data_IF_841407004630
#
_entry.id   IF_841407004630
#
_cell.length_a   1.000
_cell.length_b   1.000
_cell.length_c   1.000
_cell.angle_alpha   90.00
_cell.angle_beta   90.00
_cell.angle_gamma   90.00
#
_symmetry.space_group_name_H-M   'P 1'
#
loop_
_entity.id
_entity.type
_entity.pdbx_description
1 polymer ?
#
# COMPACT_ATOMS: atom_id res chain seq x y z
N UNK A 1 21.40 -4.63 -31.54
CA UNK A 1 20.33 -3.98 -31.35
C UNK A 1 19.63 -4.35 -30.37
N UNK A 2 18.88 -3.78 -29.19
CA UNK A 2 18.11 -3.66 -28.03
C UNK A 2 17.19 -3.15 -28.32
N UNK A 3 16.11 -3.50 -28.60
CA UNK A 3 14.77 -1.91 -28.95
C UNK A 3 14.26 -2.36 -27.33
N UNK A 4 14.62 -1.23 -26.89
CA UNK A 4 14.69 -0.85 -25.25
C UNK A 4 13.02 0.32 -25.38
N UNK A 5 12.23 -0.35 -26.02
CA UNK A 5 10.96 0.74 -25.88
C UNK A 5 10.38 0.04 -24.88
N UNK A 6 11.07 1.19 -23.75
CA UNK A 6 10.09 1.01 -22.46
C UNK A 6 8.98 1.35 -22.55
N UNK A 7 7.58 0.38 -22.97
CA UNK A 7 6.85 0.40 -23.71
C UNK A 7 5.67 0.82 -21.97
N UNK A 8 6.01 1.92 -22.28
CA UNK A 8 5.01 3.04 -21.45
C UNK A 8 3.49 2.43 -21.03
N UNK A 9 3.44 2.10 -19.79
CA UNK A 9 2.32 1.11 -19.51
C UNK A 9 1.11 1.86 -19.66
N UNK A 10 0.27 1.48 -20.54
CA UNK A 10 -1.50 1.98 -20.73
C UNK A 10 -1.96 2.74 -19.38
N UNK A 11 -2.64 3.27 -18.97
CA UNK A 11 -3.18 4.02 -17.66
C UNK A 11 -4.40 3.04 -17.63
N UNK A 12 -4.95 2.68 -16.31
CA UNK A 12 -5.98 1.76 -15.67
C UNK A 12 -7.06 1.97 -16.50
N UNK A 13 -7.66 2.89 -16.75
CA UNK A 13 -9.02 3.18 -17.84
C UNK A 13 -9.02 3.15 -19.11
N UNK A 14 -7.75 2.78 -20.09
CA UNK A 14 -7.56 2.12 -20.54
C UNK A 14 -7.40 0.75 -20.92
N UNK A 15 -6.83 0.50 -20.16
CA UNK A 15 -6.80 -1.21 -19.98
C UNK A 15 -8.08 -2.11 -19.57
N UNK A 16 -8.48 -1.47 -18.25
CA UNK A 16 -9.93 -1.59 -17.83
C UNK A 16 -10.92 -0.46 -17.98
N UNK A 17 -11.30 -0.29 -18.60
CA UNK A 17 -12.54 0.72 -19.06
C UNK A 17 -13.61 0.15 -18.32
N UNK A 18 -13.88 -1.18 -18.18
CA UNK A 18 -14.96 -1.09 -16.64
C UNK A 18 -14.80 -0.30 -15.53
N UNK A 19 -13.52 -0.25 -14.95
CA UNK A 19 -13.52 0.46 -13.54
C UNK A 19 -13.55 1.84 -13.47
N UNK A 20 -14.24 2.37 -12.59
CA UNK A 20 -14.34 4.04 -12.20
C UNK A 20 -13.54 4.11 -11.38
N UNK A 21 -13.06 5.14 -11.26
CA UNK A 21 -11.98 6.13 -10.43
C UNK A 21 -12.06 5.94 -8.95
N UNK A 22 -13.68 5.89 -8.59
CA UNK A 22 -13.80 5.31 -7.59
C UNK A 22 -13.15 4.38 -7.18
N UNK A 23 -13.74 3.52 -7.83
CA UNK A 23 -13.42 1.93 -7.44
C UNK A 23 -12.14 0.85 -7.74
N UNK A 24 -11.25 2.18 -8.07
CA UNK A 24 -9.47 1.74 -8.06
C UNK A 24 -8.91 1.50 -7.36
N UNK A 25 -9.04 1.70 -6.29
CA UNK A 25 -8.69 1.30 -4.84
C UNK A 25 -8.97 -0.14 -4.42
N UNK A 26 -10.21 -0.78 -4.91
CA UNK A 26 -10.73 -2.05 -4.33
C UNK A 26 -10.44 -3.04 -5.58
N UNK A 27 -9.79 -2.61 -7.09
CA UNK A 27 -9.53 -3.41 -8.06
C UNK A 27 -8.05 -3.28 -8.05
N UNK A 28 -7.25 -2.34 -7.47
CA UNK A 28 -6.09 -2.26 -7.73
C UNK A 28 -5.44 -3.60 -6.49
N UNK A 29 -6.05 -3.66 -5.26
CA UNK A 29 -5.67 -5.26 -4.36
C UNK A 29 -6.64 -6.54 -4.53
N UNK A 30 -7.37 -6.78 -5.19
CA UNK A 30 -8.58 -7.33 -5.33
C UNK A 30 -8.92 -7.91 -6.86
N UNK A 31 -8.83 -8.81 -7.84
CA UNK A 31 -9.29 -9.45 -8.51
C UNK A 31 -8.71 -9.75 -9.95
N UNK A 32 -9.41 -9.75 -11.15
CA UNK A 32 -8.31 -9.94 -12.42
C UNK A 32 -7.06 -8.51 -12.92
N UNK A 33 -7.50 -7.81 -12.13
CA UNK A 33 -6.89 -6.36 -11.88
C UNK A 33 -5.39 -6.45 -11.65
N UNK A 34 -5.22 -6.93 -10.18
CA UNK A 34 -4.34 -7.38 -9.32
C UNK A 34 -3.06 -7.68 -9.90
N UNK A 35 -2.68 -8.47 -10.81
CA UNK A 35 -1.31 -8.99 -11.13
C UNK A 35 -0.90 -8.03 -12.04
N UNK A 36 -1.51 -7.57 -12.77
CA UNK A 36 -1.16 -6.58 -13.86
C UNK A 36 -1.07 -4.73 -12.76
N UNK A 37 -1.47 -4.64 -11.98
CA UNK A 37 -1.02 -3.41 -10.96
C UNK A 37 -0.08 -3.74 -10.21
N UNK A 38 0.15 -4.65 -9.94
CA UNK A 38 1.61 -5.00 -8.92
C UNK A 38 2.54 -5.63 -10.32
N UNK A 39 2.21 -5.76 -10.94
CA UNK A 39 3.64 -6.14 -12.13
C UNK A 39 4.24 -4.81 -12.77
N UNK A 40 2.86 -4.73 -13.46
CA UNK A 40 3.47 -3.64 -14.48
C UNK A 40 3.21 -2.33 -13.85
N UNK A 41 2.30 -1.61 -13.41
CA UNK A 41 1.68 -0.43 -12.94
C UNK A 41 2.40 0.36 -12.09
N UNK A 42 2.38 -0.45 -10.68
CA UNK A 42 3.30 -0.29 -9.67
C UNK A 42 4.62 0.15 -9.49
N UNK A 43 5.36 -1.09 -10.55
CA UNK A 43 6.90 -0.58 -10.54
C UNK A 43 7.31 0.80 -11.47
N UNK A 44 6.24 1.29 -12.39
CA UNK A 44 6.68 2.14 -13.59
C UNK A 44 6.46 3.48 -12.37
N UNK A 45 5.16 3.02 -12.03
CA UNK A 45 4.48 4.57 -11.31
C UNK A 45 5.39 5.06 -10.21
N UNK A 46 6.11 4.18 -9.40
CA UNK A 46 6.82 4.47 -8.47
C UNK A 46 8.38 5.12 -8.88
N UNK A 47 8.61 4.51 -10.11
CA UNK A 47 9.89 5.06 -10.75
C UNK A 47 10.04 6.33 -11.13
N UNK A 48 8.84 6.95 -11.61
CA UNK A 48 8.49 8.28 -12.39
C UNK A 48 9.17 9.23 -11.06
N UNK A 49 9.22 10.56 -11.32
CA UNK A 49 9.35 11.75 -10.42
C UNK A 49 7.81 12.48 -10.37
N UNK A 50 7.75 13.49 -9.70
CA UNK A 50 6.17 14.00 -9.36
C UNK A 50 6.07 14.62 -10.99
N UNK A 51 7.27 15.75 -11.26
CA UNK A 51 6.97 15.97 -13.11
C UNK A 51 6.89 15.13 -13.68
N UNK A 52 7.16 14.22 -14.21
CA UNK A 52 6.96 12.55 -15.04
C UNK A 52 5.58 12.24 -15.03
N UNK A 53 4.95 12.19 -13.56
CA UNK A 53 4.07 11.62 -13.72
C UNK A 53 2.75 12.37 -13.58
N UNK A 54 2.73 13.58 -14.05
CA UNK A 54 2.00 14.49 -14.31
C UNK A 54 2.19 15.00 -15.51
N UNK A 55 3.02 14.63 -16.07
CA UNK A 55 3.57 14.46 -17.47
C UNK A 55 2.81 13.82 -18.41
N UNK A 56 3.02 12.64 -17.84
CA UNK A 56 2.55 11.16 -18.35
C UNK A 56 0.57 11.51 -18.31
N UNK A 57 0.15 11.91 -16.77
CA UNK A 57 -1.53 12.31 -16.82
C UNK A 57 -1.80 12.95 -18.05
N UNK A 58 -1.20 14.45 -17.87
CA UNK A 58 -1.24 14.87 -18.89
C UNK A 58 -1.39 14.58 -20.77
N UNK A 59 -0.44 14.03 -21.10
CA UNK A 59 -0.47 12.95 -22.49
C UNK A 59 -1.47 11.93 -22.71
N UNK A 60 -2.17 11.55 -21.22
CA UNK A 60 -3.28 10.19 -21.35
C UNK A 60 -4.65 10.95 -21.18
N UNK A 61 -4.27 12.59 -21.06
CA UNK A 61 -5.64 13.21 -21.19
C UNK A 61 -6.50 12.81 -19.68
N UNK A 62 -5.67 12.38 -18.66
CA UNK A 62 -6.58 11.76 -17.59
C UNK A 62 -7.63 13.15 -16.99
N UNK A 63 -8.39 12.35 -17.15
CA UNK A 63 -9.84 13.20 -15.98
C UNK A 63 -9.64 13.72 -14.41
N UNK A 64 -9.86 14.89 -14.23
CA UNK A 64 -9.60 15.16 -12.49
C UNK A 64 -9.85 14.18 -11.64
N UNK A 65 -11.09 13.07 -12.14
CA UNK A 65 -11.32 12.10 -10.91
C UNK A 65 -10.14 10.89 -10.73
N UNK A 66 -10.02 10.88 -12.26
CA UNK A 66 -8.60 9.65 -12.37
C UNK A 66 -7.47 9.85 -11.63
N UNK A 67 -7.02 11.60 -11.78
CA UNK A 67 -5.94 12.33 -11.21
C UNK A 67 -5.98 12.12 -9.53
N UNK A 68 -6.92 11.81 -8.98
CA UNK A 68 -7.52 11.82 -7.80
C UNK A 68 -6.92 10.71 -6.99
N UNK A 69 -8.02 9.54 -7.69
CA UNK A 69 -8.39 8.16 -7.63
C UNK A 69 -6.20 8.12 -8.17
N UNK A 70 -5.58 8.10 -8.52
CA UNK A 70 -4.20 7.61 -8.73
C UNK A 70 -3.72 8.10 -7.50
N UNK A 71 -3.51 9.42 -6.92
CA UNK A 71 -3.03 9.98 -5.90
C UNK A 71 -3.46 9.40 -4.85
N UNK A 72 -4.45 9.02 -4.44
CA UNK A 72 -5.03 8.31 -3.10
C UNK A 72 -4.24 7.20 -3.07
N UNK A 73 -4.92 6.38 -4.12
CA UNK A 73 -3.76 4.89 -4.03
C UNK A 73 -2.92 4.99 -3.81
N UNK A 74 -2.23 5.76 -4.89
CA UNK A 74 -0.24 5.20 -5.07
C UNK A 74 0.80 6.20 -4.30
N UNK A 75 0.12 7.79 -4.37
CA UNK A 75 0.86 8.65 -3.59
C UNK A 75 0.21 9.07 -1.77
N UNK A 76 -0.75 8.82 -1.48
CA UNK A 76 -1.01 8.92 -0.46
C UNK A 76 0.03 8.55 1.18
N UNK A 77 -0.02 7.01 0.63
CA UNK A 77 1.10 6.59 1.78
C UNK A 77 2.56 6.77 1.41
N UNK A 78 3.13 7.18 0.33
CA UNK A 78 3.50 7.59 0.20
C UNK A 78 5.30 8.26 0.90
N UNK A 79 4.42 8.79 2.10
CA UNK A 79 5.41 9.51 3.15
C UNK A 79 5.39 9.01 4.41
N UNK A 80 4.47 7.35 4.69
CA UNK A 80 4.45 6.89 5.78
C UNK A 80 5.84 6.25 5.70
N UNK A 81 6.71 6.47 6.00
CA UNK A 81 7.78 6.25 6.97
C UNK A 81 7.47 4.89 7.81
N UNK A 82 7.10 3.25 7.35
CA UNK A 82 6.82 2.31 7.65
C UNK A 82 7.77 1.49 8.30
N UNK A 83 9.30 2.06 8.18
CA UNK A 83 10.30 1.24 8.80
C UNK A 83 10.39 2.21 10.24
N UNK A 84 10.40 3.48 10.06
CA UNK A 84 10.28 4.19 11.32
C UNK A 84 9.25 3.71 12.19
N UNK A 85 8.19 3.86 11.76
CA UNK A 85 6.94 3.25 12.59
C UNK A 85 6.84 1.86 13.30
N UNK A 86 7.60 0.80 12.42
CA UNK A 86 8.15 -0.50 12.85
C UNK A 86 9.26 -0.41 13.76
N UNK A 87 10.20 0.31 13.76
CA UNK A 87 11.11 0.56 14.49
C UNK A 87 10.32 1.62 15.95
N UNK A 88 10.12 2.32 16.08
CA UNK A 88 8.66 2.99 17.47
C UNK A 88 8.66 1.77 18.09
N UNK A 89 7.69 1.04 17.88
CA UNK A 89 7.06 0.14 18.07
C UNK A 89 7.48 -1.26 18.93
N UNK A 90 8.73 -1.62 17.98
CA UNK A 90 9.94 -2.12 18.94
C UNK A 90 10.70 -1.58 19.92
N UNK A 91 10.71 -0.33 19.86
CA UNK A 91 11.56 0.28 20.96
C UNK A 91 9.98 0.70 22.06
N UNK A 92 9.00 0.86 22.22
CA UNK A 92 8.07 0.75 22.77
C UNK A 92 8.05 -0.76 23.73
N UNK A 93 8.03 -1.78 23.10
CA UNK A 93 7.95 -3.04 23.14
C UNK A 93 8.72 -3.00 24.17
N UNK A 94 9.91 -3.41 24.31
CA UNK A 94 11.55 -2.61 25.00
C UNK A 94 11.39 -2.18 26.33
N UNK A 95 10.08 -1.02 25.99
CA UNK A 95 10.37 -0.32 27.22
C UNK A 95 8.88 -1.02 28.01
N UNK A 96 8.22 -1.64 27.74
CA UNK A 96 7.12 -2.23 28.20
C UNK A 96 7.27 -3.65 28.91
N UNK A 97 8.36 -3.88 29.00
CA UNK A 97 8.93 -5.51 29.25
C UNK A 97 9.47 -5.66 31.09
N UNK A 98 8.95 -3.84 31.84
CA UNK A 98 8.75 -4.19 32.82
C UNK A 98 7.46 -3.40 33.86
N UNK A 99 6.28 -4.26 33.45
CA UNK A 99 5.34 -4.15 33.81
C UNK A 99 5.01 -5.79 34.42
N UNK A 100 4.70 -5.67 35.87
CA UNK A 100 5.05 -6.80 36.22
C UNK A 100 4.21 -8.40 35.64
N UNK A 101 4.74 -9.56 35.34
CA UNK A 101 4.39 -11.22 35.32
C UNK A 101 2.91 -11.04 35.96
N UNK A 102 1.55 -10.84 35.86
CA UNK A 102 0.46 -11.22 36.53
C UNK A 102 0.82 -12.42 37.03
N UNK A 103 0.83 -12.35 38.58
CA UNK A 103 0.50 -13.42 39.47
C UNK A 103 -0.58 -14.23 39.18
N UNK A 104 -0.75 -14.78 38.09
CA UNK A 104 -2.08 -15.66 37.84
C UNK A 104 -1.23 -17.34 37.93
N UNK A 105 -0.60 -17.78 39.04
CA UNK A 105 -1.83 -19.00 39.71
C UNK A 105 -1.14 -19.21 41.45
N UNK A 106 -2.15 -19.14 42.14
CA UNK A 106 -1.78 -19.55 43.55
C UNK A 106 -3.47 -19.83 44.47
N UNK A 107 -4.46 -19.34 43.58
CA UNK A 107 -5.27 -19.72 44.19
C UNK A 107 -6.34 -20.91 43.95
N UNK A 108 -5.79 -21.53 42.85
CA UNK A 108 -6.28 -23.38 42.86
C UNK A 108 -5.90 -24.45 43.70
N UNK A 109 -5.09 -24.12 44.59
CA UNK A 109 -4.50 -25.12 45.53
C UNK A 109 -4.97 -25.29 46.45
N UNK A 110 -6.34 -24.41 46.83
CA UNK A 110 -7.56 -24.62 48.17
C UNK A 110 -8.20 -25.60 47.90
N UNK A 111 -9.00 -26.07 47.06
CA UNK A 111 -10.22 -26.36 46.71
C UNK A 111 -10.04 -27.90 46.42
N UNK A 112 -8.58 -28.57 46.31
CA UNK A 112 -8.53 -29.87 46.11
C UNK A 112 -7.93 -30.53 47.34
N UNK A 113 -8.40 -30.62 48.38
CA UNK A 113 -8.02 -31.31 49.63
C UNK A 113 -9.38 -32.13 50.39
N UNK A 114 -9.47 -33.51 50.01
CA UNK A 114 -10.85 -34.03 50.06
C UNK A 114 -9.71 -34.87 51.40
#
# INVERSE_FOLDING_TARGET
MPTDDLATPQPPWVVFPQIKPEELALHVRQGVAEPWFDQEWRPYWASLTPMQRASYLDAWHASPEWREAIAFVFEAFADLDVDQDAKESKEYLRKQGGLPAEKKCSLFRRLFKR
#
